data_IF_204500840323
#
_entry.id   IF_204500840323
#
_cell.length_a   1.000
_cell.length_b   1.000
_cell.length_c   1.000
_cell.angle_alpha   90.00
_cell.angle_beta   90.00
_cell.angle_gamma   90.00
#
_symmetry.space_group_name_H-M   'P 1'
#
loop_
_entity.id
_entity.type
_entity.pdbx_description
1 polymer ?
#
# COMPACT_ATOMS: atom_id res chain seq x y z
N UNK A 1 -5.82 31.40 -8.51
CA UNK A 1 -5.51 30.17 -7.89
C UNK A 1 -5.56 28.72 -8.80
N UNK A 2 -4.02 28.57 -9.47
CA UNK A 2 -4.22 28.08 -10.59
C UNK A 2 -4.03 26.12 -9.80
N UNK A 3 -5.39 25.81 -10.17
CA UNK A 3 -4.95 24.05 -10.08
C UNK A 3 -4.43 23.80 -11.25
N UNK A 4 -2.65 23.66 -11.83
CA UNK A 4 -2.05 23.04 -12.48
C UNK A 4 -3.06 21.92 -12.97
N UNK A 5 -2.75 21.99 -14.78
CA UNK A 5 -3.12 20.75 -15.56
C UNK A 5 -2.90 19.49 -14.86
N UNK A 6 -3.74 18.73 -14.59
CA UNK A 6 -4.02 16.94 -14.18
C UNK A 6 -2.46 16.81 -14.55
N UNK A 7 -1.17 16.10 -14.04
CA UNK A 7 0.07 15.55 -14.06
C UNK A 7 -0.43 14.53 -15.28
N UNK A 8 0.10 13.92 -16.20
CA UNK A 8 -0.74 13.27 -17.29
C UNK A 8 -0.60 11.41 -16.91
N UNK A 9 0.14 11.47 -15.61
CA UNK A 9 0.14 10.37 -14.72
C UNK A 9 -0.84 10.06 -13.84
N UNK A 10 -1.59 11.19 -13.46
CA UNK A 10 -2.63 10.93 -12.80
C UNK A 10 -3.70 11.03 -13.65
N UNK A 11 -3.66 11.75 -15.15
CA UNK A 11 -4.97 11.88 -15.75
C UNK A 11 -5.42 10.38 -16.43
N UNK A 12 -3.98 9.44 -16.70
CA UNK A 12 -4.01 8.08 -17.07
C UNK A 12 -5.03 7.20 -15.82
N UNK A 13 -4.38 7.53 -14.72
CA UNK A 13 -5.01 6.59 -13.78
C UNK A 13 -6.88 6.86 -13.84
N UNK A 14 -7.15 8.14 -14.61
CA UNK A 14 -8.69 7.95 -14.16
C UNK A 14 -9.32 7.08 -16.22
N UNK A 15 -8.40 7.34 -16.47
CA UNK A 15 -9.03 6.58 -18.03
C UNK A 15 -9.84 5.12 -17.62
N UNK A 16 -11.10 4.91 -17.47
CA UNK A 16 -11.86 3.96 -17.06
C UNK A 16 -11.39 2.41 -18.04
N UNK A 17 -11.46 1.64 -17.24
CA UNK A 17 -10.96 0.62 -17.84
C UNK A 17 -12.07 -1.02 -17.59
N UNK A 18 -12.52 -0.49 -16.27
CA UNK A 18 -14.22 -1.51 -15.76
C UNK A 18 -15.00 -1.06 -16.47
N UNK A 19 -16.79 -1.34 -16.67
CA UNK A 19 -18.08 -0.88 -16.83
C UNK A 19 -18.20 -0.16 -15.27
N UNK A 20 -17.74 -0.21 -14.20
CA UNK A 20 -18.01 0.17 -13.08
C UNK A 20 -17.02 1.83 -13.09
N UNK A 21 -15.75 2.07 -13.61
CA UNK A 21 -15.30 3.17 -13.90
C UNK A 21 -15.50 4.04 -14.87
N UNK A 22 -16.93 3.74 -15.95
CA UNK A 22 -17.92 4.64 -16.69
C UNK A 22 -18.61 4.94 -15.88
N UNK A 23 -18.99 6.08 -14.71
CA UNK A 23 -19.75 6.31 -13.83
C UNK A 23 -20.55 7.18 -14.41
N UNK A 24 -21.81 6.53 -15.29
CA UNK A 24 -23.01 6.99 -15.78
C UNK A 24 -23.92 7.68 -14.16
N UNK A 25 -24.03 8.10 -13.58
CA UNK A 25 -24.11 8.52 -12.28
C UNK A 25 -23.26 8.97 -11.15
N UNK A 26 -22.11 9.79 -11.95
CA UNK A 26 -20.63 10.30 -11.33
C UNK A 26 -21.85 11.18 -10.23
N UNK A 27 -22.58 12.05 -10.40
CA UNK A 27 -23.06 13.08 -9.14
C UNK A 27 -23.62 12.62 -7.82
N UNK A 28 -24.48 11.28 -8.33
CA UNK A 28 -25.12 10.25 -7.22
C UNK A 28 -24.06 9.43 -6.37
N UNK A 29 -23.23 8.68 -6.73
CA UNK A 29 -21.95 8.02 -6.59
C UNK A 29 -20.93 8.65 -5.64
N UNK A 30 -20.46 9.99 -6.15
CA UNK A 30 -19.53 10.95 -6.02
C UNK A 30 -19.68 12.37 -6.20
N UNK A 31 -20.56 12.65 -5.40
CA UNK A 31 -21.23 14.25 -5.00
C UNK A 31 -20.13 14.94 -5.07
N UNK A 32 -20.40 15.88 -6.29
CA UNK A 32 -19.45 17.30 -5.95
C UNK A 32 -19.44 17.82 -5.02
N UNK A 33 -17.98 18.17 -3.97
CA UNK A 33 -18.00 19.09 -3.04
C UNK A 33 -17.81 18.21 -1.51
N UNK A 34 -18.33 17.01 -1.65
CA UNK A 34 -18.33 16.29 -0.47
C UNK A 34 -17.36 14.93 -0.38
N UNK A 35 -16.88 15.10 0.68
CA UNK A 35 -15.63 14.36 1.33
C UNK A 35 -15.64 13.53 2.43
N UNK A 36 -14.42 12.56 2.88
CA UNK A 36 -14.69 12.18 3.88
C UNK A 36 -14.18 12.61 5.31
N UNK A 37 -13.77 12.00 5.94
CA UNK A 37 -12.74 12.67 7.15
C UNK A 37 -11.22 12.56 6.82
N UNK A 38 -10.71 12.34 6.04
CA UNK A 38 -9.47 12.31 5.06
C UNK A 38 -9.53 12.85 4.34
N UNK A 39 -10.49 14.09 3.31
CA UNK A 39 -10.40 14.64 2.27
C UNK A 39 -10.56 13.67 0.81
N UNK A 40 -10.68 13.00 0.64
CA UNK A 40 -11.29 12.11 -0.09
C UNK A 40 -12.52 11.92 -0.99
N UNK A 41 -12.67 11.89 -1.94
CA UNK A 41 -14.22 12.51 -2.30
C UNK A 41 -15.15 10.80 -2.27
N UNK A 42 -15.83 11.18 -1.65
CA UNK A 42 -17.34 10.57 -0.95
C UNK A 42 -17.53 9.23 -2.05
N UNK A 43 -17.30 8.03 -1.97
CA UNK A 43 -18.03 6.93 -2.76
C UNK A 43 -19.07 6.33 -2.05
N UNK A 44 -20.23 6.91 -2.64
CA UNK A 44 -21.43 5.86 -2.30
C UNK A 44 -21.98 4.99 -2.52
N UNK A 45 -20.93 3.93 -4.00
CA UNK A 45 -21.74 2.99 -4.34
C UNK A 45 -22.03 1.82 -3.09
N UNK A 46 -22.86 1.41 -3.46
CA UNK A 46 -23.35 0.35 -2.54
C UNK A 46 -22.58 -0.88 -2.35
N UNK A 47 -22.17 -1.22 -3.42
CA UNK A 47 -20.83 -2.37 -3.80
C UNK A 47 -19.56 -1.84 -3.94
N UNK A 48 -18.53 -2.67 -3.97
CA UNK A 48 -17.31 -2.17 -4.41
C UNK A 48 -16.47 -3.55 -3.83
N UNK A 49 -14.95 -4.17 -4.89
CA UNK A 49 -14.34 -5.30 -4.69
C UNK A 49 -14.11 -5.82 -3.42
N UNK A 50 -13.60 -5.04 -2.12
CA UNK A 50 -13.38 -5.14 -1.03
C UNK A 50 -14.46 -6.54 -0.55
N UNK A 51 -15.86 -6.49 -0.70
CA UNK A 51 -16.69 -7.09 -0.53
C UNK A 51 -17.34 -8.12 -1.68
N UNK A 52 -16.41 -8.85 -2.81
CA UNK A 52 -16.91 -9.54 -3.46
C UNK A 52 -15.99 -10.78 -3.48
N UNK A 53 -16.52 -11.99 -3.53
CA UNK A 53 -15.45 -13.33 -3.38
C UNK A 53 -14.88 -14.00 -4.94
N UNK A 54 -14.55 -15.34 -4.30
CA UNK A 54 -13.92 -15.22 -5.75
C UNK A 54 -14.98 -15.92 -6.91
N UNK A 55 -15.01 -15.58 -8.16
CA UNK A 55 -15.88 -15.73 -8.75
C UNK A 55 -16.75 -14.89 -9.28
N UNK A 56 -16.71 -13.40 -8.55
CA UNK A 56 -17.48 -12.23 -8.69
C UNK A 56 -16.67 -11.04 -9.11
N UNK A 57 -15.49 -11.73 -9.02
CA UNK A 57 -14.34 -10.62 -9.46
C UNK A 57 -13.78 -10.25 -10.52
N UNK A 58 -13.71 -9.22 -11.87
CA UNK A 58 -13.62 -9.67 -12.91
C UNK A 58 -12.09 -9.43 -13.03
N UNK A 59 -11.63 -9.63 -13.99
CA UNK A 59 -10.44 -10.51 -14.13
C UNK A 59 -9.31 -9.29 -14.51
N UNK A 60 -10.13 -8.07 -15.27
CA UNK A 60 -9.05 -6.68 -14.92
C UNK A 60 -9.29 -6.18 -13.89
N UNK A 61 -10.39 -6.13 -13.00
CA UNK A 61 -9.94 -5.63 -11.07
C UNK A 61 -9.04 -6.43 -10.67
N UNK A 62 -8.98 -7.48 -10.51
CA UNK A 62 -7.97 -8.73 -10.28
C UNK A 62 -6.69 -8.70 -10.66
N UNK A 63 -6.44 -7.92 -12.04
CA UNK A 63 -4.91 -7.25 -12.60
C UNK A 63 -4.72 -6.50 -12.00
N UNK A 64 -5.57 -5.55 -12.07
CA UNK A 64 -5.09 -3.95 -11.49
C UNK A 64 -4.88 -3.71 -10.13
N UNK A 65 -5.60 -4.67 -9.58
CA UNK A 65 -5.35 -5.01 -7.98
C UNK A 65 -3.64 -5.51 -7.89
N UNK A 66 -3.19 -6.62 -8.65
CA UNK A 66 -2.19 -6.84 -8.66
C UNK A 66 -0.93 -6.27 -9.26
N UNK A 67 -1.27 -5.18 -10.29
CA UNK A 67 -0.16 -4.52 -11.02
C UNK A 67 0.02 -3.28 -10.14
N UNK A 68 -0.59 -2.53 -9.22
CA UNK A 68 -0.59 -1.46 -8.24
C UNK A 68 -0.11 -2.18 -6.62
N UNK A 69 -0.39 -2.80 -6.16
CA UNK A 69 0.08 -3.95 -5.15
C UNK A 69 1.39 -4.92 -4.79
N UNK A 70 2.00 -5.17 -6.33
CA UNK A 70 2.54 -6.11 -6.52
C UNK A 70 3.82 -5.77 -7.84
N UNK A 71 2.97 -5.74 -9.15
CA UNK A 71 4.12 -5.38 -10.03
C UNK A 71 4.60 -4.36 -9.79
N UNK A 72 3.75 -3.34 -9.58
CA UNK A 72 4.61 -1.38 -9.66
C UNK A 72 5.42 -1.48 -8.84
N UNK A 73 5.42 -2.02 -7.13
CA UNK A 73 6.18 -1.88 -6.78
C UNK A 73 7.90 -3.33 -7.13
N UNK A 74 7.62 -4.10 -7.91
CA UNK A 74 8.71 -4.92 -8.21
C UNK A 74 9.78 -4.07 -9.48
N UNK A 75 8.87 -3.46 -10.01
CA UNK A 75 9.08 -3.11 -11.33
C UNK A 75 10.21 -2.00 -10.80
N UNK A 76 9.65 -1.01 -9.46
CA UNK A 76 10.65 0.42 -9.22
C UNK A 76 11.31 -0.20 -8.02
N UNK A 77 11.55 -1.81 -7.46
CA UNK A 77 12.37 -1.99 -6.55
C UNK A 77 13.81 -2.63 -8.12
N UNK A 78 13.07 -3.53 -8.80
CA UNK A 78 14.14 -4.34 -9.79
C UNK A 78 14.73 -3.10 -10.32
N UNK A 79 14.20 -1.91 -11.02
CA UNK A 79 14.72 -1.08 -11.92
C UNK A 79 15.85 -0.40 -11.51
N UNK A 80 15.42 0.62 -9.71
CA UNK A 80 16.27 1.46 -8.94
C UNK A 80 17.24 0.61 -8.21
N UNK A 81 17.29 -0.55 -8.52
CA UNK A 81 18.30 -1.40 -7.59
C UNK A 81 19.98 -0.97 -8.06
N UNK A 82 19.99 -0.63 -9.43
CA UNK A 82 21.52 -0.66 -9.57
C UNK A 82 21.69 1.13 -9.32
N UNK A 83 20.86 2.13 -9.29
CA UNK A 83 20.82 3.37 -8.80
C UNK A 83 21.49 3.53 -6.96
N UNK A 84 20.42 2.75 -6.71
CA UNK A 84 20.60 2.44 -5.13
C UNK A 84 22.01 1.62 -4.64
N UNK A 85 22.36 1.04 -5.41
CA UNK A 85 23.54 0.66 -5.24
C UNK A 85 24.94 1.33 -5.43
N UNK A 86 24.78 2.04 -6.79
CA UNK A 86 25.73 3.19 -7.34
C UNK A 86 25.73 4.21 -6.51
N UNK A 87 24.53 4.86 -5.50
CA UNK A 87 24.83 5.90 -4.30
C UNK A 87 26.01 5.69 -3.31
N UNK A 88 26.91 6.90 -3.50
CA UNK A 88 27.51 6.69 -2.66
C UNK A 88 27.51 7.63 -1.31
N UNK A 89 28.28 7.63 -0.53
CA UNK A 89 28.59 8.44 0.33
C UNK A 89 28.52 10.05 -0.11
N UNK A 90 27.95 10.81 0.94
CA UNK A 90 28.31 12.64 0.53
C UNK A 90 29.72 12.61 0.93
N UNK A 91 30.32 13.45 0.45
CA UNK A 91 31.52 13.56 0.30
C UNK A 91 32.31 13.80 1.55
N UNK A 92 33.37 13.61 2.64
CA UNK A 92 33.86 13.55 3.87
C UNK A 92 32.81 12.55 4.83
N UNK A 93 32.03 11.69 4.41
CA UNK A 93 31.42 10.44 5.21
C UNK A 93 31.96 9.45 5.29
N UNK A 94 32.35 9.02 6.74
CA UNK A 94 33.00 7.36 6.77
C UNK A 94 32.34 6.56 7.09
N UNK A 95 32.55 5.30 6.56
CA UNK A 95 31.66 4.03 6.68
C UNK A 95 30.39 3.89 5.35
N UNK A 96 29.25 2.75 5.46
CA UNK A 96 28.79 2.32 4.36
C UNK A 96 27.42 3.50 4.54
N UNK A 97 27.34 3.66 3.36
CA UNK A 97 25.40 4.34 2.72
C UNK A 97 24.29 3.62 3.21
N UNK A 98 23.89 3.61 3.75
CA UNK A 98 22.42 2.42 4.29
C UNK A 98 21.32 3.16 3.66
N UNK A 99 21.05 2.37 3.04
CA UNK A 99 19.64 2.42 1.65
C UNK A 99 18.07 2.29 2.42
N UNK A 100 17.02 2.09 2.31
CA UNK A 100 16.07 1.32 2.84
C UNK A 100 14.92 1.09 1.67
N UNK A 101 14.50 0.32 2.00
CA UNK A 101 13.10 0.03 0.64
C UNK A 101 11.86 -0.41 1.85
N UNK A 102 10.75 0.77 1.88
CA UNK A 102 10.16 -0.13 2.62
C UNK A 102 8.35 -0.44 1.85
N UNK A 103 7.96 -1.56 1.73
CA UNK A 103 6.85 -1.87 1.31
C UNK A 103 5.36 -1.87 2.10
N UNK A 104 4.59 -1.13 1.93
CA UNK A 104 3.65 -0.36 2.20
C UNK A 104 2.52 -1.73 2.17
N UNK A 105 2.20 -2.98 3.13
CA UNK A 105 1.42 -3.93 2.98
C UNK A 105 0.71 -3.85 4.11
N UNK A 106 0.01 -4.90 4.24
CA UNK A 106 -1.20 -5.38 5.48
C UNK A 106 -1.24 -6.25 5.73
N UNK A 107 -2.40 -6.23 7.09
CA UNK A 107 -2.65 -7.85 7.49
C UNK A 107 -3.40 -8.59 6.33
N UNK A 108 -3.54 -8.20 5.34
CA UNK A 108 -4.34 -8.88 3.46
C UNK A 108 -3.48 -9.85 3.53
N UNK A 109 -2.27 -9.80 3.55
CA UNK A 109 -1.00 -10.01 2.74
C UNK A 109 -0.42 -11.38 4.08
N UNK A 110 -0.57 -11.39 5.47
CA UNK A 110 -0.91 -12.69 6.47
C UNK A 110 -1.50 -14.06 5.99
N UNK A 111 -0.11 -15.32 5.84
CA UNK A 111 -0.76 -16.37 5.49
C UNK A 111 -1.57 -16.92 6.80
N UNK A 112 -0.68 -16.32 8.30
CA UNK A 112 -1.59 -17.12 9.51
C UNK A 112 -2.68 -16.43 10.39
N UNK A 113 -3.16 -15.63 9.38
CA UNK A 113 -4.51 -14.92 10.57
C UNK A 113 -5.87 -15.28 9.43
N UNK A 114 -7.09 -15.66 10.58
CA UNK A 114 -7.97 -15.48 9.90
C UNK A 114 -8.58 -14.77 8.95
N UNK A 115 -9.45 -15.54 7.92
CA UNK A 115 -9.52 -14.77 6.61
C UNK A 115 -11.22 -14.72 6.95
N UNK A 116 -11.62 -14.21 5.78
CA UNK A 116 -13.29 -14.36 5.37
C UNK A 116 -12.92 -14.58 3.71
N UNK A 117 -13.83 -14.37 2.80
CA UNK A 117 -13.79 -15.28 1.66
C UNK A 117 -14.17 -13.89 0.41
N UNK A 118 -14.02 -13.11 0.83
CA UNK A 118 -13.83 -11.76 0.21
C UNK A 118 -12.90 -11.08 0.04
N UNK A 119 -12.51 -9.87 -1.46
CA UNK A 119 -11.19 -9.28 -1.28
C UNK A 119 -10.06 -10.30 -1.68
N UNK A 120 -10.33 -11.91 -2.40
CA UNK A 120 -8.87 -13.28 -2.13
C UNK A 120 -8.27 -12.05 -3.29
N UNK A 121 -8.65 -11.49 -4.13
CA UNK A 121 -7.26 -10.78 -5.07
C UNK A 121 -6.41 -9.73 -4.43
N UNK A 122 -7.22 -8.54 -3.39
CA UNK A 122 -6.18 -7.86 -2.64
C UNK A 122 -4.67 -9.14 -1.59
N UNK A 123 -5.85 -9.98 -0.78
CA UNK A 123 -5.11 -10.84 0.17
C UNK A 123 -3.56 -11.62 -0.50
N UNK A 124 -3.72 -11.59 -2.50
CA UNK A 124 -3.21 -12.83 -2.86
C UNK A 124 -1.96 -11.67 -3.41
N UNK A 125 -2.67 -9.97 -4.01
CA UNK A 125 -1.29 -9.27 -4.29
C UNK A 125 -0.49 -9.00 -3.33
N UNK A 126 -0.72 -8.54 -1.78
CA UNK A 126 -0.34 -8.15 -1.05
C UNK A 126 0.45 -9.53 -0.59
N UNK A 127 0.30 -10.89 -0.48
CA UNK A 127 0.72 -12.17 0.39
C UNK A 127 2.18 -11.97 -1.21
N UNK A 128 1.84 -11.67 -2.34
CA UNK A 128 3.03 -11.68 -3.28
C UNK A 128 3.85 -10.51 -2.94
N UNK A 129 3.76 -9.37 -2.61
CA UNK A 129 4.49 -8.06 -1.81
C UNK A 129 5.43 -8.85 -0.59
N UNK A 130 4.68 -9.52 -0.07
CA UNK A 130 5.23 -9.97 1.31
C UNK A 130 6.40 -11.07 1.00
N UNK A 131 5.89 -11.69 0.14
CA UNK A 131 6.98 -13.21 -0.27
C UNK A 131 8.27 -12.34 -0.46
N UNK A 132 7.71 -11.56 -2.00
CA UNK A 132 9.31 -10.51 -2.66
C UNK A 132 9.87 -9.63 -1.68
N UNK A 133 9.34 -9.52 -0.53
CA UNK A 133 10.08 -8.73 0.32
C UNK A 133 11.04 -10.06 0.98
N UNK A 134 10.43 -10.73 1.59
CA UNK A 134 10.90 -11.82 2.53
C UNK A 134 12.05 -12.47 1.73
N UNK A 135 11.87 -12.56 0.44
CA UNK A 135 12.74 -13.82 -0.76
C UNK A 135 13.77 -12.54 -1.10
N UNK A 136 13.61 -11.45 -1.23
CA UNK A 136 14.90 -10.55 -2.39
C UNK A 136 15.63 -9.17 -1.09
N UNK A 137 15.54 -9.82 0.02
CA UNK A 137 15.67 -8.80 1.09
C UNK A 137 17.31 -8.80 1.56
N UNK A 138 17.91 -10.49 1.90
CA UNK A 138 18.82 -11.21 2.47
C UNK A 138 20.19 -10.41 1.47
N UNK A 139 19.34 -10.28 -0.31
CA UNK A 139 20.57 -10.46 -1.31
C UNK A 139 20.90 -8.34 -1.10
N UNK A 140 19.77 -7.94 -0.83
CA UNK A 140 19.87 -6.55 -1.03
C UNK A 140 20.76 -5.94 0.27
N UNK A 141 20.79 -6.47 1.64
CA UNK A 141 21.33 -6.05 2.84
C UNK A 141 22.31 -6.66 2.91
N UNK A 142 22.98 -7.25 2.07
CA UNK A 142 24.59 -7.68 1.58
C UNK A 142 25.24 -6.50 1.17
N UNK A 143 24.11 -5.70 0.74
CA UNK A 143 24.58 -4.46 -0.32
C UNK A 143 24.28 -3.28 0.56
N UNK A 144 23.79 -3.24 1.69
CA UNK A 144 23.38 -2.09 2.35
C UNK A 144 22.67 -1.15 2.15
N UNK A 145 21.11 -2.42 1.26
CA UNK A 145 19.92 -1.92 0.80
C UNK A 145 18.64 -2.76 2.20
N UNK A 146 18.50 -2.13 2.82
CA UNK A 146 17.74 -2.90 4.23
C UNK A 146 15.73 -2.82 3.54
N UNK A 147 15.91 -3.92 3.26
CA UNK A 147 13.85 -4.47 2.22
C UNK A 147 13.33 -4.25 3.75
N UNK A 148 12.03 -3.99 3.94
CA UNK A 148 11.52 -3.98 5.17
C UNK A 148 9.57 -4.13 4.38
N UNK A 149 8.67 -4.85 4.78
CA UNK A 149 7.27 -4.87 4.83
C UNK A 149 6.70 -4.08 5.99
N UNK A 150 5.98 -3.08 5.77
CA UNK A 150 5.02 -2.69 6.87
C UNK A 150 4.03 -2.49 6.84
N UNK A 151 2.78 -3.41 7.98
CA UNK A 151 1.68 -3.18 8.30
C UNK A 151 1.31 -1.68 8.45
N UNK A 152 0.51 -0.39 8.04
CA UNK A 152 -0.21 0.76 8.49
C UNK A 152 -0.79 0.56 9.44
N UNK A 153 -1.53 -0.58 9.96
CA UNK A 153 -2.63 -0.58 10.49
C UNK A 153 -3.80 -0.35 10.08
N UNK A 154 -5.12 -0.26 11.14
CA UNK A 154 -6.55 -0.47 10.18
C UNK A 154 -6.47 1.52 10.34
N UNK A 155 -6.33 2.43 9.25
CA UNK A 155 -6.60 3.73 8.95
C UNK A 155 -8.12 3.91 8.13
N UNK A 156 -8.26 3.04 7.35
CA UNK A 156 -8.96 3.51 6.31
C UNK A 156 -10.18 2.02 6.11
N UNK A 157 -11.45 2.68 6.03
CA UNK A 157 -12.33 1.22 5.97
C UNK A 157 -13.08 0.83 4.11
N UNK A 158 -12.75 -0.11 3.86
CA UNK A 158 -13.17 -0.22 2.56
C UNK A 158 -14.22 -0.71 2.20
N UNK A 159 -14.72 -0.78 3.00
CA UNK A 159 -16.38 -1.33 3.41
C UNK A 159 -17.51 -0.21 2.50
N UNK A 160 -18.09 -0.86 1.53
CA UNK A 160 -19.19 0.33 1.14
C UNK A 160 -19.76 1.41 2.09
N UNK A 161 -20.44 2.71 2.11
CA UNK A 161 -20.65 3.62 2.93
C UNK A 161 -22.14 3.01 4.18
N UNK A 162 -23.00 2.42 3.45
CA UNK A 162 -24.01 1.75 4.13
C UNK A 162 -23.58 0.82 4.68
N UNK A 163 -22.22 0.14 5.09
CA UNK A 163 -22.20 -1.29 5.88
C UNK A 163 -21.48 -0.43 7.04
N UNK A 164 -20.85 1.11 6.82
CA UNK A 164 -20.63 1.58 7.90
C UNK A 164 -21.56 2.40 8.86
N UNK A 165 -22.41 3.14 8.50
CA UNK A 165 -23.30 3.18 9.46
C UNK A 165 -24.66 1.68 10.18
N UNK A 166 -24.61 0.47 9.59
CA UNK A 166 -24.52 -0.81 9.82
C UNK A 166 -24.17 -0.90 11.40
N UNK A 167 -22.64 -0.83 11.52
CA UNK A 167 -21.64 -0.83 12.11
C UNK A 167 -21.32 -0.03 13.00
N UNK A 168 -22.46 1.03 13.42
CA UNK A 168 -22.51 2.08 14.59
C UNK A 168 -21.81 3.31 14.13
N UNK A 169 -20.93 3.35 13.40
CA UNK A 169 -19.78 4.75 12.69
C UNK A 169 -19.05 4.13 13.30
N UNK A 170 -18.46 2.99 14.08
CA UNK A 170 -16.94 2.85 14.34
C UNK A 170 -15.48 3.35 13.79
N UNK A 171 -14.99 4.45 13.61
CA UNK A 171 -14.00 4.83 12.91
C UNK A 171 -12.68 3.80 13.07
N UNK A 172 -12.29 3.59 11.87
CA UNK A 172 -10.77 3.11 11.89
C UNK A 172 -9.72 3.93 13.38
N UNK A 173 -9.25 3.22 14.45
CA UNK A 173 -8.81 3.93 15.00
C UNK A 173 -7.56 4.71 14.87
N UNK A 174 -6.84 5.01 14.06
CA UNK A 174 -5.50 5.08 13.77
C UNK A 174 -5.55 5.96 12.42
N UNK A 175 -5.06 7.35 12.21
CA UNK A 175 -4.75 8.31 11.45
C UNK A 175 -3.61 8.24 10.58
N UNK A 176 -3.57 8.90 9.00
CA UNK A 176 -2.26 9.00 8.04
C UNK A 176 -0.97 9.45 9.13
N UNK A 177 -0.93 9.98 10.03
CA UNK A 177 0.05 10.83 10.71
C UNK A 177 0.32 8.99 11.74
N UNK A 178 -0.15 8.12 12.70
CA UNK A 178 0.32 6.99 12.78
C UNK A 178 0.70 6.21 11.62
N UNK A 179 -0.09 5.91 10.42
CA UNK A 179 0.07 5.25 9.26
C UNK A 179 1.56 5.64 8.72
N UNK A 180 2.03 7.01 8.42
CA UNK A 180 3.22 6.91 7.88
C UNK A 180 4.35 7.32 8.77
N UNK A 181 4.27 7.23 10.46
CA UNK A 181 5.47 6.78 11.27
C UNK A 181 5.53 5.45 11.59
N UNK A 182 4.56 4.69 11.49
CA UNK A 182 4.61 3.16 10.89
C UNK A 182 5.52 2.98 10.06
N UNK A 183 5.72 3.38 8.64
CA UNK A 183 5.96 3.32 7.47
C UNK A 183 7.35 3.92 7.91
N UNK A 184 7.86 4.86 8.12
CA UNK A 184 9.20 5.40 8.63
C UNK A 184 9.94 4.93 9.31
N UNK A 185 9.13 4.44 10.52
CA UNK A 185 10.31 3.77 11.61
C UNK A 185 11.49 2.99 11.41
N UNK A 186 11.08 1.69 10.80
CA UNK A 186 12.46 1.14 10.33
C UNK A 186 13.54 1.73 9.66
N UNK A 187 13.55 3.07 9.06
CA UNK A 187 14.36 3.73 8.26
C UNK A 187 14.89 4.58 9.31
N UNK A 188 13.85 5.47 10.13
CA UNK A 188 14.48 6.10 11.12
C UNK A 188 15.25 4.77 12.37
N UNK A 189 15.29 3.64 12.67
CA UNK A 189 15.75 3.32 13.81
C UNK A 189 17.26 3.23 12.63
N UNK A 190 17.34 2.46 11.59
CA UNK A 190 18.77 2.06 10.51
C UNK A 190 19.20 4.00 10.82
N UNK A 191 18.36 4.93 10.47
CA UNK A 191 19.67 6.44 10.67
C UNK A 191 19.94 6.79 12.22
N UNK A 192 19.40 6.17 13.01
CA UNK A 192 19.77 6.21 14.64
C UNK A 192 20.97 5.49 15.01
N UNK A 193 21.59 4.57 14.01
CA UNK A 193 22.27 3.32 14.15
C UNK A 193 21.74 2.21 15.22
N UNK A 194 20.23 2.27 15.36
CA UNK A 194 19.68 0.75 15.98
C UNK A 194 20.18 -0.23 14.79
N UNK A 195 19.21 -1.73 15.37
CA UNK A 195 19.00 -2.41 14.26
C UNK A 195 18.67 -2.32 13.03
N UNK A 196 19.51 -2.88 11.68
CA UNK A 196 18.38 -2.24 10.68
C UNK A 196 18.02 -3.13 10.17
N UNK A 197 16.84 -3.60 10.29
CA UNK A 197 15.55 -4.42 10.00
C UNK A 197 15.79 -4.59 8.45
N UNK A 198 15.71 -5.60 8.07
CA UNK A 198 15.18 -6.59 6.90
C UNK A 198 14.61 -7.52 6.58
N UNK A 199 13.80 -8.17 5.68
CA UNK A 199 13.35 -9.19 5.66
C UNK A 199 12.31 -9.37 6.75
N UNK A 200 11.47 -8.49 7.03
CA UNK A 200 10.62 -9.20 8.52
C UNK A 200 9.36 -8.05 7.68
N UNK A 201 8.18 -8.64 8.11
CA UNK A 201 7.10 -7.73 8.16
C UNK A 201 6.60 -7.21 9.80
N UNK A 202 6.70 -5.99 9.47
CA UNK A 202 6.79 -4.70 10.94
C UNK A 202 4.83 -4.72 11.16
N UNK A 203 4.44 -5.07 12.22
CA UNK A 203 3.16 -4.77 12.82
C UNK A 203 3.56 -3.96 14.04
N UNK A 204 2.57 -2.90 14.40
CA UNK A 204 2.73 -1.78 15.29
C UNK A 204 4.61 -2.05 16.08
N UNK A 205 5.27 -1.63 15.06
CA UNK A 205 6.51 -1.36 15.38
C UNK A 205 7.27 -2.66 15.32
N UNK A 206 6.70 -3.30 15.47
CA UNK A 206 7.48 -4.87 16.06
C UNK A 206 7.54 -6.17 14.86
N UNK A 207 8.52 -6.97 14.35
CA UNK A 207 8.22 -8.18 13.36
C UNK A 207 7.21 -9.13 14.06
N UNK A 208 6.67 -9.77 13.34
CA UNK A 208 4.92 -10.04 13.36
C UNK A 208 5.30 -11.33 11.73
N UNK A 209 4.41 -12.42 12.34
CA UNK A 209 4.63 -13.56 11.11
C UNK A 209 4.20 -12.79 9.90
N UNK A 210 4.61 -13.41 9.33
CA UNK A 210 4.11 -13.71 7.16
C UNK A 210 2.92 -14.13 7.32
#
# INVERSE_FOLDING_TARGET
MHLPEVNASAALSQIPVLEGDVIEKKEEYFPPGLYDRDDQQLDLRAENSWTLALGQISSVEMMECHVINAFAPWVLISELKALMEETRNPAGSEGNWDKFIVNVSAMEGQFYRNKTIFHPHTNMAKASLNMMTRTAAAGLAAVNIFMTAVDTGWITDENPADQWEKRGNAPPPLDEWDAAMRVIDPVLMGIRGEEKLWGVFLKNYRPTRW
#
